data_IF_772431303748
#
_entry.id   IF_772431303748
#
_cell.length_a   1.000
_cell.length_b   1.000
_cell.length_c   1.000
_cell.angle_alpha   90.00
_cell.angle_beta   90.00
_cell.angle_gamma   90.00
#
_symmetry.space_group_name_H-M   'P 1'
#
loop_
_entity.id
_entity.type
_entity.pdbx_description
1 polymer ?
#
# COMPACT_ATOMS: atom_id res chain seq x y z
N UNK A 1 -15.53 -1.30 -25.83
CA UNK A 1 -13.99 -0.94 -25.00
C UNK A 1 -13.17 -1.37 -26.13
N UNK A 2 -12.23 -1.07 -26.69
CA UNK A 2 -10.68 -1.69 -27.42
C UNK A 2 -10.38 -2.60 -25.74
N UNK A 3 -9.49 -3.99 -26.43
CA UNK A 3 -9.33 -4.64 -24.96
C UNK A 3 -7.87 -4.12 -24.91
N UNK A 4 -7.38 -4.83 -23.40
CA UNK A 4 -5.78 -3.93 -23.17
C UNK A 4 -5.54 -5.64 -22.62
N UNK A 5 -4.14 -5.43 -22.81
CA UNK A 5 -3.55 -6.35 -22.55
C UNK A 5 -2.55 -6.69 -21.28
N UNK A 6 -2.65 -7.49 -20.64
CA UNK A 6 -2.01 -7.22 -19.22
C UNK A 6 0.04 -8.26 -20.33
N UNK A 7 1.06 -7.36 -20.35
CA UNK A 7 2.24 -8.33 -21.10
C UNK A 7 3.23 -8.05 -19.65
N UNK A 8 3.17 -7.77 -18.65
CA UNK A 8 4.51 -8.10 -17.47
C UNK A 8 3.24 -7.70 -16.42
N UNK A 9 4.32 -8.76 -15.45
CA UNK A 9 3.27 -8.86 -13.50
C UNK A 9 4.24 -8.75 -13.04
N UNK A 10 4.36 -7.95 -11.88
CA UNK A 10 5.56 -8.26 -10.15
C UNK A 10 4.53 -8.38 -9.17
N UNK A 11 5.02 -8.59 -8.20
CA UNK A 11 4.64 -8.54 -6.59
C UNK A 11 5.53 -8.48 -5.82
N UNK A 12 5.17 -8.33 -4.98
CA UNK A 12 5.43 -8.19 -3.41
C UNK A 12 4.46 -8.39 -2.60
N UNK A 13 4.70 -9.79 -1.84
CA UNK A 13 3.15 -10.15 -0.81
C UNK A 13 3.86 -11.07 -0.05
N UNK A 14 2.83 -10.86 1.15
CA UNK A 14 3.14 -11.92 2.26
C UNK A 14 3.69 -13.35 1.67
N UNK A 15 5.01 -13.59 2.20
CA UNK A 15 5.71 -14.49 2.06
C UNK A 15 5.96 -15.07 0.72
N UNK A 16 6.21 -14.17 -0.25
CA UNK A 16 5.92 -14.03 -1.58
C UNK A 16 6.94 -12.73 -1.91
N UNK A 17 8.21 -12.71 -1.77
CA UNK A 17 8.81 -11.68 -2.95
C UNK A 17 9.44 -11.61 -4.57
N UNK A 18 7.85 -12.25 -4.91
CA UNK A 18 7.73 -12.26 -6.39
C UNK A 18 6.49 -13.23 -7.00
N UNK A 19 6.12 -12.66 -7.85
CA UNK A 19 5.08 -13.09 -8.65
C UNK A 19 4.95 -14.82 -8.73
N UNK A 20 5.42 -15.48 -8.84
CA UNK A 20 6.27 -16.86 -9.41
C UNK A 20 6.26 -17.58 -7.78
N UNK A 21 6.62 -16.87 -6.80
CA UNK A 21 6.61 -17.58 -5.62
C UNK A 21 5.08 -17.26 -4.94
N UNK A 22 4.08 -16.32 -5.39
CA UNK A 22 2.96 -16.04 -4.64
C UNK A 22 2.61 -17.28 -5.35
N UNK A 23 2.60 -17.61 -6.32
CA UNK A 23 1.52 -18.50 -7.46
C UNK A 23 1.64 -19.57 -7.21
N UNK A 24 3.43 -20.29 -6.52
CA UNK A 24 3.79 -21.37 -5.89
C UNK A 24 2.71 -21.31 -4.49
N UNK A 25 2.67 -20.21 -3.69
CA UNK A 25 1.71 -19.97 -2.51
C UNK A 25 0.40 -20.42 -2.63
N UNK A 26 -0.17 -19.70 -3.56
CA UNK A 26 -1.62 -20.21 -3.63
C UNK A 26 -1.85 -21.82 -4.30
N UNK A 27 -0.93 -22.16 -5.11
CA UNK A 27 -0.98 -23.45 -5.62
C UNK A 27 -1.09 -25.12 -4.65
N UNK A 28 -0.10 -24.20 -3.73
CA UNK A 28 0.48 -25.54 -2.41
C UNK A 28 -0.57 -24.60 -1.27
N UNK A 29 -1.39 -24.07 -1.28
CA UNK A 29 -2.36 -23.66 -0.29
C UNK A 29 -1.26 -23.02 0.98
N UNK A 30 -0.65 -22.53 1.07
CA UNK A 30 -0.09 -21.71 2.08
C UNK A 30 -0.36 -20.95 2.58
N UNK A 31 -0.52 -20.88 3.75
CA UNK A 31 -1.31 -19.53 4.60
C UNK A 31 -0.55 -19.18 5.22
N UNK A 32 -0.14 -17.50 4.64
CA UNK A 32 0.58 -16.25 4.87
C UNK A 32 0.28 -15.46 5.98
N UNK A 33 -1.04 -15.75 7.04
CA UNK A 33 -1.22 -15.14 8.25
C UNK A 33 -0.88 -15.13 9.06
N UNK A 34 -0.29 -14.60 9.92
CA UNK A 34 0.80 -14.39 11.04
C UNK A 34 0.49 -13.15 12.71
N UNK A 35 0.67 -14.17 13.55
CA UNK A 35 0.49 -12.45 14.53
C UNK A 35 1.99 -11.85 13.89
N UNK A 36 1.78 -10.28 14.19
CA UNK A 36 2.46 -9.08 14.30
C UNK A 36 3.80 -9.42 15.18
N UNK A 37 4.97 -8.75 14.90
CA UNK A 37 6.09 -9.21 15.43
C UNK A 37 5.91 -7.72 16.36
N UNK A 38 6.80 -7.90 17.50
CA UNK A 38 7.27 -6.54 18.23
C UNK A 38 7.84 -6.05 17.27
N UNK A 39 8.70 -5.83 16.60
CA UNK A 39 9.41 -5.29 15.54
C UNK A 39 8.64 -4.27 14.52
N UNK A 40 7.47 -4.69 14.80
CA UNK A 40 6.35 -3.72 13.77
C UNK A 40 5.71 -2.72 14.83
N UNK A 41 4.90 -3.69 15.20
CA UNK A 41 4.44 -2.68 16.54
C UNK A 41 4.26 -4.27 17.87
N UNK A 42 4.39 -3.04 18.93
CA UNK A 42 4.34 -3.68 20.39
C UNK A 42 2.95 -4.63 20.60
N UNK A 43 2.47 -5.87 20.69
CA UNK A 43 1.08 -6.08 21.10
C UNK A 43 0.67 -5.83 22.55
N UNK A 44 1.89 -5.73 23.47
CA UNK A 44 1.43 -5.16 24.91
C UNK A 44 1.40 -4.03 25.25
N UNK A 45 0.99 -3.33 23.85
CA UNK A 45 0.71 -1.57 24.05
C UNK A 45 -0.15 -1.59 23.51
N UNK A 46 -1.21 -2.37 22.40
CA UNK A 46 -2.20 -2.02 21.72
C UNK A 46 -3.28 -3.12 21.86
N UNK A 47 -2.89 -4.43 22.24
CA UNK A 47 -3.65 -5.60 21.66
C UNK A 47 -4.57 -5.83 23.29
N UNK A 48 -5.98 -6.04 22.53
CA UNK A 48 -6.92 -6.17 24.52
C UNK A 48 -8.06 -6.93 23.79
N UNK A 49 -8.32 -7.88 24.41
CA UNK A 49 -9.66 -9.26 23.91
C UNK A 49 -10.66 -8.48 23.91
N UNK A 50 -10.98 -7.52 24.36
CA UNK A 50 -12.01 -6.72 24.76
C UNK A 50 -12.27 -5.91 23.96
N UNK A 51 -13.02 -5.83 23.02
CA UNK A 51 -13.56 -5.34 22.06
C UNK A 51 -14.17 -3.71 22.31
N UNK A 52 -14.28 -3.50 23.56
CA UNK A 52 -14.39 -2.11 23.84
C UNK A 52 -13.58 -1.44 24.41
N UNK A 53 -12.23 -1.90 25.04
CA UNK A 53 -11.22 -1.22 25.31
C UNK A 53 -10.78 0.02 24.59
N UNK A 54 -10.74 1.07 24.83
CA UNK A 54 -10.72 2.27 24.73
C UNK A 54 -9.24 2.05 23.93
N UNK A 55 -9.00 2.64 22.52
CA UNK A 55 -7.49 2.61 22.17
C UNK A 55 -6.47 1.24 21.93
N UNK A 56 -7.76 0.45 21.79
CA UNK A 56 -7.18 -1.30 21.10
C UNK A 56 -7.49 -1.43 20.43
N UNK A 57 -6.69 -2.55 19.74
CA UNK A 57 -7.18 -3.85 18.66
C UNK A 57 -7.26 -5.00 19.33
N UNK A 58 -8.38 -5.14 18.91
CA UNK A 58 -8.74 -6.93 19.20
C UNK A 58 -8.13 -8.44 18.14
N UNK A 59 -7.39 -7.23 16.90
CA UNK A 59 -6.74 -8.77 16.51
C UNK A 59 -5.69 -7.88 16.15
N UNK A 60 -4.62 -8.92 16.12
CA UNK A 60 -3.06 -8.72 16.02
C UNK A 60 -2.44 -9.82 14.57
N UNK A 61 -3.53 -10.37 14.03
CA UNK A 61 -3.17 -11.48 12.63
C UNK A 61 -3.04 -10.20 11.53
N UNK A 62 -2.23 -10.63 10.69
CA UNK A 62 -1.97 -10.33 9.24
C UNK A 62 -1.06 -10.63 8.55
N UNK A 63 -1.42 -10.78 7.30
CA UNK A 63 -0.32 -10.83 5.72
C UNK A 63 0.71 -9.62 5.96
N UNK A 64 2.17 -10.32 6.61
CA UNK A 64 2.94 -8.92 6.66
C UNK A 64 3.99 -9.41 5.44
N UNK A 65 4.55 -9.08 4.60
CA UNK A 65 5.87 -8.93 3.65
C UNK A 65 6.95 -8.73 5.11
N UNK A 66 8.15 -10.21 4.94
CA UNK A 66 8.98 -10.10 5.35
C UNK A 66 10.36 -10.35 4.88
N UNK A 67 10.12 -11.48 3.54
CA UNK A 67 11.46 -11.80 2.75
C UNK A 67 11.39 -11.00 1.85
N UNK A 68 11.61 -10.15 1.70
CA UNK A 68 11.83 -8.91 0.33
C UNK A 68 12.66 -8.23 0.37
N UNK A 69 13.82 -8.03 -0.49
CA UNK A 69 15.23 -7.71 -0.54
C UNK A 69 15.17 -6.02 -1.50
N UNK A 70 15.53 -5.35 -0.33
CA UNK A 70 15.97 -3.91 -1.03
C UNK A 70 17.30 -3.28 -1.37
N UNK A 71 17.63 -3.12 -2.32
CA UNK A 71 19.27 -3.05 -2.86
C UNK A 71 19.41 -2.04 -4.21
N UNK A 72 19.84 -0.69 -3.63
CA UNK A 72 19.34 0.50 -4.64
C UNK A 72 20.83 0.29 -5.45
N UNK A 73 22.13 0.05 -4.68
CA UNK A 73 23.07 -0.39 -5.46
C UNK A 73 23.67 -1.91 -5.76
N UNK A 74 22.91 -2.50 -5.78
CA UNK A 74 23.28 -3.95 -6.37
C UNK A 74 21.82 -3.78 -7.89
N UNK A 75 20.82 -3.04 -7.64
CA UNK A 75 20.13 -3.10 -8.86
C UNK A 75 20.91 -1.48 -9.91
N UNK A 76 21.85 -0.56 -8.93
CA UNK A 76 21.96 0.45 -10.00
C UNK A 76 21.46 1.47 -10.32
N UNK A 77 21.09 1.47 -9.24
CA UNK A 77 19.70 2.73 -9.20
C UNK A 77 20.52 3.89 -8.77
N UNK A 78 19.99 5.10 -9.37
CA UNK A 78 20.81 6.24 -8.34
C UNK A 78 20.35 6.74 -7.16
N UNK A 79 19.83 5.61 -6.32
CA UNK A 79 19.46 6.43 -5.15
C UNK A 79 20.53 6.55 -4.09
N UNK A 80 21.01 7.48 -3.53
CA UNK A 80 21.74 7.88 -2.87
C UNK A 80 21.32 7.14 -1.14
N UNK A 81 22.01 6.38 -0.47
CA UNK A 81 21.56 5.88 0.91
C UNK A 81 21.30 6.79 1.76
N UNK A 82 21.24 8.14 1.93
CA UNK A 82 20.37 9.19 2.52
C UNK A 82 18.83 9.42 2.05
N UNK A 83 18.48 9.06 1.05
CA UNK A 83 17.74 9.22 0.71
C UNK A 83 16.92 7.87 0.59
N UNK A 84 17.69 6.79 0.12
CA UNK A 84 16.84 5.17 0.72
C UNK A 84 16.53 4.84 1.55
N UNK A 85 17.32 5.92 3.26
CA UNK A 85 16.70 5.64 3.99
C UNK A 85 15.18 6.26 4.63
N UNK A 86 15.45 7.61 4.13
CA UNK A 86 14.23 8.65 4.13
C UNK A 86 12.76 7.97 3.05
N UNK A 87 12.80 6.92 2.48
CA UNK A 87 11.71 6.28 1.59
C UNK A 87 10.92 5.50 2.53
N UNK A 88 9.71 6.20 2.29
CA UNK A 88 8.93 4.68 2.81
C UNK A 88 8.71 3.50 2.01
N UNK A 89 8.46 2.50 2.79
CA UNK A 89 8.85 0.81 1.65
C UNK A 89 7.69 0.58 1.31
N UNK A 90 6.69 1.96 0.97
CA UNK A 90 5.44 1.59 -0.55
C UNK A 90 6.35 1.88 -1.44
N UNK A 91 7.15 3.46 -1.52
CA UNK A 91 7.28 3.85 -2.54
C UNK A 91 8.72 2.38 -2.92
N UNK A 92 9.55 2.46 -1.77
CA UNK A 92 10.84 0.99 -2.45
C UNK A 92 9.68 -0.20 -3.23
N UNK A 93 8.93 -1.02 -3.02
CA UNK A 93 7.60 -1.41 -3.38
C UNK A 93 7.85 -0.89 -4.77
N UNK A 94 6.85 0.06 -4.67
CA UNK A 94 6.85 0.62 -5.90
C UNK A 94 7.72 0.26 -6.73
N UNK A 95 9.38 1.59 -6.99
CA UNK A 95 10.45 0.85 -7.25
C UNK A 95 10.57 -0.68 -7.43
N UNK A 96 10.78 -1.28 -6.97
CA UNK A 96 11.02 -2.94 -6.99
C UNK A 96 10.18 -3.42 -7.85
N UNK A 97 8.82 -3.49 -7.33
CA UNK A 97 7.84 -3.45 -8.40
C UNK A 97 7.93 -3.49 -10.08
N UNK A 98 8.10 -1.85 -10.11
CA UNK A 98 8.88 -1.26 -11.76
C UNK A 98 9.74 -2.56 -12.58
N UNK A 99 10.95 -2.40 -11.78
CA UNK A 99 11.52 -2.49 -11.81
C UNK A 99 11.82 -4.49 -12.75
N UNK A 100 11.09 -5.05 -11.85
CA UNK A 100 10.35 -6.69 -11.96
C UNK A 100 9.18 -6.98 -13.05
N UNK A 101 8.59 -5.65 -13.04
CA UNK A 101 7.41 -5.77 -14.10
C UNK A 101 7.89 -5.25 -15.78
N UNK A 102 9.04 -4.42 -15.69
CA UNK A 102 9.54 -4.39 -16.66
C UNK A 102 10.64 -5.61 -17.36
N UNK A 103 11.38 -6.32 -16.06
CA UNK A 103 12.30 -7.22 -16.14
C UNK A 103 11.58 -8.43 -16.68
N UNK A 104 10.25 -8.66 -16.09
CA UNK A 104 9.44 -9.86 -16.75
C UNK A 104 8.64 -9.59 -18.03
N UNK A 105 8.34 -8.36 -18.71
CA UNK A 105 8.08 -8.38 -20.35
C UNK A 105 9.36 -8.50 -21.16
N UNK A 106 10.46 -7.93 -20.34
CA UNK A 106 11.59 -8.17 -21.56
C UNK A 106 11.97 -7.42 -22.54
N UNK A 107 10.97 -6.78 -23.01
CA UNK A 107 11.22 -5.92 -24.39
C UNK A 107 11.53 -4.64 -24.24
N UNK A 108 12.13 -3.81 -25.29
CA UNK A 108 12.07 -2.33 -24.87
C UNK A 108 10.72 -1.85 -24.89
N UNK A 109 10.81 -0.60 -24.57
CA UNK A 109 9.25 0.01 -23.86
C UNK A 109 9.43 1.55 -24.76
N UNK A 110 8.78 2.52 -25.31
CA UNK A 110 9.09 3.84 -25.47
C UNK A 110 8.91 4.81 -24.14
N UNK A 111 10.23 5.33 -23.57
CA UNK A 111 9.92 6.32 -22.39
C UNK A 111 8.81 7.25 -22.24
N UNK A 112 8.91 8.11 -23.33
CA UNK A 112 7.93 9.38 -23.81
C UNK A 112 6.90 8.96 -23.83
N UNK A 113 6.15 7.92 -24.24
CA UNK A 113 4.97 7.19 -23.98
C UNK A 113 4.28 6.18 -22.84
N UNK A 114 5.22 6.14 -21.78
CA UNK A 114 4.77 5.03 -20.61
C UNK A 114 4.81 6.35 -19.84
N UNK A 115 3.47 5.80 -18.93
CA UNK A 115 2.96 6.14 -17.93
C UNK A 115 3.50 5.35 -16.75
N UNK A 116 3.03 6.03 -15.53
CA UNK A 116 2.96 4.91 -14.20
C UNK A 116 1.88 5.61 -13.16
N UNK A 117 0.54 5.07 -12.88
CA UNK A 117 -0.14 5.40 -12.43
C UNK A 117 -0.83 4.37 -11.67
N UNK A 118 -0.76 4.68 -10.40
CA UNK A 118 -0.78 3.11 -9.25
C UNK A 118 -2.20 3.59 -7.98
N UNK A 119 -2.81 3.23 -7.89
CA UNK A 119 -3.38 3.01 -6.22
C UNK A 119 -3.04 2.58 -5.10
N UNK A 120 -3.05 3.70 -4.17
CA UNK A 120 -2.70 3.64 -2.90
C UNK A 120 -3.49 4.61 -2.02
N UNK A 121 -3.57 4.47 -1.03
CA UNK A 121 -3.94 4.81 0.16
C UNK A 121 -3.48 5.23 1.56
N UNK A 122 -3.74 6.77 2.02
CA UNK A 122 -3.06 7.12 2.94
C UNK A 122 -1.52 6.62 3.08
N UNK A 123 -0.94 6.72 1.62
CA UNK A 123 0.70 6.81 2.09
C UNK A 123 1.34 5.27 2.21
N UNK A 124 2.38 5.37 3.47
CA UNK A 124 2.53 4.22 4.03
C UNK A 124 2.77 4.95 5.82
N UNK A 125 3.72 4.01 6.88
CA UNK A 125 4.19 4.22 8.07
C UNK A 125 5.11 5.30 8.42
N UNK A 126 5.82 5.52 7.33
CA UNK A 126 7.21 6.84 7.92
C UNK A 126 6.14 8.16 8.18
N UNK A 127 5.70 8.10 7.07
CA UNK A 127 4.71 9.44 7.48
C UNK A 127 3.91 9.52 9.43
N UNK A 128 3.43 8.38 9.84
CA UNK A 128 3.06 8.37 11.29
C UNK A 128 4.17 8.77 12.44
N UNK A 129 5.27 7.67 11.89
CA UNK A 129 6.62 7.66 12.62
C UNK A 129 7.51 8.77 12.40
N UNK A 130 7.22 9.25 11.57
CA UNK A 130 7.65 11.44 11.91
C UNK A 130 7.02 11.93 12.69
N UNK A 131 6.19 11.99 12.61
CA UNK A 131 4.72 12.49 13.25
C UNK A 131 4.78 12.55 14.83
N UNK A 132 5.33 10.97 14.88
CA UNK A 132 5.33 10.85 16.61
C UNK A 132 6.51 11.64 17.03
N UNK A 133 7.68 11.54 16.21
CA UNK A 133 9.03 12.22 16.80
C UNK A 133 8.84 13.78 16.74
N UNK A 134 7.74 14.28 15.42
CA UNK A 134 7.52 15.50 15.65
C UNK A 134 6.88 16.26 16.97
N UNK A 135 5.94 15.27 17.32
CA UNK A 135 5.30 15.75 18.54
C UNK A 135 5.64 15.81 19.81
N UNK A 136 7.16 15.06 20.11
CA UNK A 136 8.13 15.30 21.64
C UNK A 136 7.81 16.61 22.21
N UNK A 137 8.06 17.69 21.38
CA UNK A 137 7.60 18.97 22.71
C UNK A 137 6.14 18.92 22.91
N UNK A 138 4.94 18.42 22.09
CA UNK A 138 3.94 18.51 22.70
C UNK A 138 3.45 17.14 23.79
N UNK A 139 4.33 16.13 23.84
CA UNK A 139 4.21 15.54 24.75
C UNK A 139 5.12 15.86 25.94
N UNK A 140 6.00 16.54 25.71
CA UNK A 140 6.70 16.82 26.94
C UNK A 140 5.97 18.18 27.55
N UNK A 141 5.23 18.77 26.75
CA UNK A 141 4.63 19.66 27.53
C UNK A 141 3.13 19.23 28.41
N UNK A 142 3.14 18.08 27.68
CA UNK A 142 1.56 17.31 28.83
C UNK A 142 2.39 16.73 29.95
N UNK A 143 3.47 16.06 29.94
CA UNK A 143 4.49 15.17 30.81
C UNK A 143 4.52 16.54 31.92
N UNK A 144 5.32 17.56 31.22
CA UNK A 144 5.46 18.79 32.62
C UNK A 144 3.85 19.32 33.41
N UNK A 145 2.86 18.89 32.79
CA UNK A 145 1.82 19.56 33.17
C UNK A 145 1.12 18.99 34.31
N UNK A 146 1.53 17.01 34.41
CA UNK A 146 0.97 16.58 35.49
C UNK A 146 1.38 16.58 36.18
N UNK A 147 0.20 16.84 37.58
CA UNK A 147 0.52 17.15 38.82
C UNK A 147 1.94 16.05 39.45
N UNK A 148 1.60 14.88 39.32
CA UNK A 148 2.54 14.31 39.94
C UNK A 148 3.71 14.37 39.34
N UNK A 149 4.56 15.13 38.24
CA UNK A 149 5.62 14.99 37.46
C UNK A 149 5.92 16.45 38.26
N UNK A 150 5.46 17.40 38.82
CA UNK A 150 5.10 18.93 38.96
C UNK A 150 5.53 18.71 40.65
N UNK A 151 5.67 17.40 41.33
CA UNK A 151 6.17 17.10 42.51
C UNK A 151 7.50 16.22 42.58
N UNK A 152 7.93 16.37 41.60
CA UNK A 152 9.34 15.88 40.83
C UNK A 152 10.79 16.87 41.30
N UNK A 153 11.66 16.64 41.56
CA UNK A 153 13.06 17.84 41.09
C UNK A 153 12.99 18.65 39.98
N UNK A 154 13.89 19.58 40.12
CA UNK A 154 13.86 20.10 38.83
C UNK A 154 14.65 19.23 37.70
N UNK A 155 15.79 18.83 38.39
CA UNK A 155 16.83 18.38 37.81
C UNK A 155 16.49 16.54 37.52
N UNK A 156 15.52 16.39 38.31
CA UNK A 156 14.75 15.03 38.08
C UNK A 156 13.91 15.25 36.80
N UNK A 157 13.32 16.64 36.88
CA UNK A 157 12.11 16.92 35.33
C UNK A 157 12.98 16.76 34.27
N UNK A 158 14.03 17.26 34.18
CA UNK A 158 14.88 18.00 33.24
C UNK A 158 15.29 16.16 33.14
N UNK A 159 16.10 15.37 33.40
CA UNK A 159 16.65 14.10 33.28
C UNK A 159 15.61 13.23 32.64
N UNK A 160 14.62 13.18 33.08
CA UNK A 160 13.39 12.50 32.61
C UNK A 160 12.84 12.95 31.24
N UNK A 161 13.30 13.94 31.23
CA UNK A 161 12.82 14.88 29.23
C UNK A 161 13.46 14.71 28.97
N UNK A 162 14.74 14.90 29.03
CA UNK A 162 16.26 14.22 27.57
C UNK A 162 15.90 12.89 27.70
N UNK A 163 16.28 12.30 28.67
CA UNK A 163 15.52 10.79 28.25
C UNK A 163 14.87 10.44 27.21
N UNK A 164 13.65 10.93 27.84
CA UNK A 164 12.99 10.80 26.85
C UNK A 164 12.58 10.94 25.49
N UNK A 165 13.11 12.04 25.12
CA UNK A 165 13.71 12.73 24.25
C UNK A 165 14.75 12.00 23.18
N UNK A 166 15.57 11.24 24.24
CA UNK A 166 16.91 10.58 23.33
C UNK A 166 15.58 9.03 22.96
N UNK A 167 15.23 8.69 23.91
CA UNK A 167 14.53 7.32 23.45
C UNK A 167 13.54 7.35 22.18
N UNK A 168 12.91 8.68 21.77
CA UNK A 168 11.89 9.03 21.04
C UNK A 168 13.01 9.46 19.66
N UNK A 169 13.61 9.56 19.94
CA UNK A 169 15.00 9.82 18.71
C UNK A 169 15.16 9.31 18.11
N UNK A 170 15.84 7.94 19.35
CA UNK A 170 16.56 6.34 18.95
C UNK A 170 15.35 5.46 18.42
N UNK A 171 13.89 5.52 18.08
CA UNK A 171 13.07 4.55 17.89
C UNK A 171 12.09 5.54 16.79
N UNK A 172 12.02 6.69 16.40
CA UNK A 172 11.14 7.14 15.02
C UNK A 172 12.51 7.62 14.07
N UNK A 173 12.15 7.66 12.53
CA UNK A 173 12.88 8.24 12.03
C UNK A 173 13.33 9.45 11.82
N UNK A 174 14.71 9.65 11.49
CA UNK A 174 15.00 11.31 11.91
C UNK A 174 14.33 11.95 10.61
N UNK A 175 14.13 13.32 11.08
CA UNK A 175 13.30 14.24 9.68
C UNK A 175 14.59 15.09 9.40
N UNK A 176 14.48 14.85 7.87
CA UNK A 176 15.90 15.06 7.40
C UNK A 176 14.98 15.93 5.70
N UNK A 177 15.65 16.70 5.21
CA UNK A 177 15.39 17.03 3.91
C UNK A 177 14.55 16.17 2.48
N UNK A 178 14.93 15.08 2.94
CA UNK A 178 14.54 13.94 2.37
C UNK A 178 12.84 13.40 2.69
N UNK A 179 13.11 13.26 3.75
CA UNK A 179 11.68 13.09 4.67
C UNK A 179 10.13 13.23 3.60
N UNK A 180 10.18 14.44 3.87
CA UNK A 180 8.50 14.81 2.68
C UNK A 180 8.42 14.27 2.17
N UNK A 181 9.68 14.33 0.84
CA UNK A 181 9.57 13.31 0.01
C UNK A 181 9.10 11.52 -0.36
N UNK A 182 10.00 11.21 0.97
CA UNK A 182 9.91 9.65 1.47
C UNK A 182 8.71 9.49 2.02
N UNK A 183 7.72 10.43 2.58
CA UNK A 183 6.75 9.88 3.45
C UNK A 183 5.67 10.14 2.11
N UNK A 184 5.35 11.02 1.16
CA UNK A 184 4.32 10.97 0.36
C UNK A 184 3.46 10.02 -0.38
N UNK A 185 2.23 9.68 -0.57
CA UNK A 185 2.02 8.95 -1.09
C UNK A 185 1.85 9.18 -2.77
N UNK A 186 1.54 10.34 -3.42
CA UNK A 186 1.53 10.57 -4.54
C UNK A 186 3.06 10.65 -5.42
N UNK A 187 4.19 10.74 -4.60
CA UNK A 187 5.66 10.78 -4.68
C UNK A 187 6.31 9.37 -5.57
N UNK A 188 5.54 8.12 -4.68
CA UNK A 188 5.22 7.01 -5.17
C UNK A 188 5.48 7.10 -6.84
N UNK A 189 4.48 7.03 -7.36
CA UNK A 189 4.11 7.17 -8.95
C UNK A 189 5.28 7.88 -9.69
N UNK A 190 5.33 8.99 -9.25
CA UNK A 190 6.32 10.21 -9.88
C UNK A 190 8.15 9.63 -9.18
N UNK A 191 8.95 8.61 -8.85
CA UNK A 191 9.54 8.38 -8.47
C UNK A 191 10.16 6.89 -9.44
N UNK A 192 8.96 6.09 -9.34
CA UNK A 192 9.17 5.02 -10.30
C UNK A 192 9.57 5.87 -11.89
N UNK A 193 8.48 6.87 -11.93
CA UNK A 193 8.88 7.39 -13.47
C UNK A 193 9.98 7.90 -13.91
N UNK A 194 10.29 8.96 -12.30
CA UNK A 194 12.22 9.74 -12.69
C UNK A 194 12.94 8.45 -12.84
N UNK A 195 12.74 7.29 -12.15
CA UNK A 195 14.14 6.37 -12.20
C UNK A 195 14.26 5.52 -13.20
N UNK A 196 13.42 5.10 -13.50
CA UNK A 196 12.81 4.51 -15.07
C UNK A 196 13.04 5.53 -16.15
N UNK A 197 13.18 6.70 -16.22
CA UNK A 197 13.15 7.65 -16.96
C UNK A 197 11.74 7.89 -18.15
N UNK A 198 10.62 8.01 -17.08
CA UNK A 198 9.09 7.66 -17.98
C UNK A 198 8.79 8.90 -18.04
N UNK A 199 8.01 9.63 -18.81
CA UNK A 199 7.74 10.94 -19.79
C UNK A 199 6.18 11.00 -19.60
N UNK A 200 5.92 9.27 -19.62
CA UNK A 200 4.31 9.59 -19.50
C UNK A 200 3.31 10.45 -18.62
N UNK A 201 2.32 10.28 -18.57
CA UNK A 201 1.08 10.95 -17.02
C UNK A 201 1.67 9.81 -16.05
N UNK A 202 2.43 10.63 -14.40
CA UNK A 202 2.74 9.61 -13.39
C UNK A 202 1.90 10.39 -12.29
N UNK A 203 0.81 9.24 -11.73
CA UNK A 203 -0.10 9.78 -10.53
C UNK A 203 -0.29 8.72 -9.62
N UNK A 204 -1.06 9.03 -8.52
CA UNK A 204 -1.73 8.03 -7.29
C UNK A 204 -2.72 8.34 -7.77
N UNK A 205 -3.87 7.08 -7.55
CA UNK A 205 -5.32 7.60 -7.23
C UNK A 205 -5.38 6.82 -6.18
N UNK A 206 -6.60 7.58 -4.85
CA UNK A 206 -6.99 7.56 -4.33
C UNK A 206 -8.30 7.04 -4.26
N UNK A 207 -9.00 5.31 -4.19
CA UNK A 207 -10.25 5.30 -3.57
C UNK A 207 -10.74 4.48 -2.76
N UNK A 208 -9.68 4.45 -1.51
CA UNK A 208 -9.36 4.06 -0.86
C UNK A 208 -9.21 1.72 -1.01
N UNK A 209 -10.23 1.74 -0.47
CA UNK A 209 -9.71 0.00 -1.04
C UNK A 209 -10.47 -0.87 -2.17
N UNK A 210 -10.63 0.49 -3.54
CA UNK A 210 -10.71 0.47 -4.71
C UNK A 210 -9.97 1.05 -5.45
N UNK A 211 -8.72 1.59 -4.76
CA UNK A 211 -7.52 2.17 -5.75
C UNK A 211 -6.86 1.57 -6.52
N UNK A 212 -6.59 0.33 -6.05
CA UNK A 212 -5.87 -0.48 -7.11
C UNK A 212 -6.78 -0.19 -8.53
N UNK A 213 -7.96 -0.69 -8.51
CA UNK A 213 -8.70 -0.91 -9.52
C UNK A 213 -9.21 0.38 -10.09
N UNK A 214 -9.25 1.33 -9.77
CA UNK A 214 -9.78 2.96 -9.99
C UNK A 214 -7.98 2.85 -10.65
N UNK A 215 -6.72 2.90 -10.47
CA UNK A 215 -6.12 3.00 -11.43
C UNK A 215 -5.54 2.26 -12.22
N UNK A 216 -6.45 1.26 -12.75
CA UNK A 216 -6.58 0.34 -13.67
C UNK A 216 -7.55 1.18 -14.53
N UNK A 217 -8.54 1.47 -13.85
CA UNK A 217 -10.10 1.94 -15.00
C UNK A 217 -9.09 3.04 -15.45
N UNK A 218 -8.53 3.92 -15.35
CA UNK A 218 -7.72 4.94 -15.37
C UNK A 218 -6.62 4.96 -16.37
N UNK A 219 -5.93 4.24 -16.13
CA UNK A 219 -4.96 3.41 -17.31
C UNK A 219 -5.27 3.01 -18.70
N UNK A 220 -6.49 1.99 -18.62
CA UNK A 220 -7.53 1.33 -19.25
C UNK A 220 -7.67 3.12 -20.11
N UNK A 221 -8.34 3.95 -19.28
CA UNK A 221 -8.53 4.84 -20.34
C UNK A 221 -7.68 5.85 -21.19
N UNK A 222 -6.92 6.06 -20.27
CA UNK A 222 -5.52 6.55 -21.30
C UNK A 222 -5.01 5.65 -22.57
N UNK A 223 -4.69 5.12 -22.26
CA UNK A 223 -4.03 4.07 -23.44
C UNK A 223 -5.84 3.80 -24.62
N UNK A 224 -6.71 3.82 -24.03
CA UNK A 224 -7.77 3.71 -25.50
C UNK A 224 -7.83 5.31 -26.13
N UNK A 225 -7.80 6.50 -25.39
CA UNK A 225 -7.03 7.62 -25.42
C UNK A 225 -6.11 7.62 -26.73
N UNK A 226 -5.31 7.30 -26.85
CA UNK A 226 -3.68 7.16 -26.74
C UNK A 226 -3.08 8.25 -26.55
N UNK A 227 -3.47 8.71 -25.02
CA UNK A 227 -2.31 9.59 -24.57
C UNK A 227 -1.00 9.03 -24.35
N UNK A 228 -0.99 7.92 -24.09
CA UNK A 228 0.11 6.58 -23.80
C UNK A 228 0.16 5.21 -24.37
N UNK A 229 1.20 4.83 -24.61
CA UNK A 229 1.08 3.17 -25.16
C UNK A 229 1.16 2.27 -24.28
N UNK A 230 1.92 2.97 -23.02
CA UNK A 230 2.28 1.82 -22.11
C UNK A 230 2.08 2.33 -20.68
N UNK A 231 1.52 1.35 -19.71
CA UNK A 231 1.54 1.91 -18.49
C UNK A 231 1.93 1.11 -17.69
N UNK A 232 2.62 1.07 -16.79
CA UNK A 232 2.93 0.38 -15.13
C UNK A 232 1.65 1.06 -13.53
N UNK A 233 0.83 -0.06 -13.90
CA UNK A 233 -0.47 0.45 -13.09
C UNK A 233 -0.53 -0.61 -12.25
N UNK A 234 -1.56 -0.85 -11.16
CA UNK A 234 -1.60 -2.07 -9.93
C UNK A 234 -1.54 -1.38 -8.79
N UNK A 235 -1.46 -1.86 -7.62
CA UNK A 235 -1.84 -1.47 -6.41
C UNK A 235 -0.26 -1.46 -5.48
N UNK A 236 -0.75 -0.51 -4.31
CA UNK A 236 0.48 -0.66 -3.08
C UNK A 236 -0.22 -0.73 -1.59
N UNK A 237 -0.15 -0.90 -0.93
CA UNK A 237 -0.25 -0.76 0.86
C UNK A 237 0.74 -1.59 1.57
N UNK A 238 0.64 -0.68 2.00
CA UNK A 238 1.82 -0.22 3.22
C UNK A 238 1.21 -0.01 4.95
N UNK A 239 0.34 0.10 5.58
CA UNK A 239 -0.48 0.66 6.41
C UNK A 239 -0.67 -0.40 7.38
N UNK A 240 0.44 -1.06 7.96
CA UNK A 240 0.14 -2.29 8.89
C UNK A 240 0.42 -1.75 10.08
N UNK A 241 0.23 -0.64 10.58
CA UNK A 241 0.61 -0.27 11.50
C UNK A 241 -0.56 -0.13 12.93
N UNK A 242 0.16 -0.23 14.31
CA UNK A 242 -1.03 -0.19 15.30
C UNK A 242 -2.14 1.00 15.04
N UNK A 243 -1.84 2.03 14.54
CA UNK A 243 -3.05 3.27 14.57
C UNK A 243 -3.94 2.09 13.42
N UNK A 244 -3.66 1.81 12.28
CA UNK A 244 -4.72 1.21 11.32
C UNK A 244 -5.56 0.01 12.17
N UNK A 245 -4.81 -0.76 12.70
CA UNK A 245 -5.19 -2.20 13.44
C UNK A 245 -6.33 -1.54 14.11
N UNK A 246 -6.13 -0.36 15.24
CA UNK A 246 -6.96 -0.18 16.42
C UNK A 246 -8.44 0.70 15.67
N UNK A 247 -8.08 1.56 14.41
CA UNK A 247 -8.99 1.97 13.52
C UNK A 247 -10.19 1.13 13.16
N UNK A 248 -9.67 -0.12 12.11
CA UNK A 248 -10.11 -1.04 11.32
C UNK A 248 -10.89 -1.74 12.98
N UNK A 249 -10.63 -1.74 13.87
CA UNK A 249 -11.22 -3.23 15.55
C UNK A 249 -12.11 -1.69 15.44
N UNK A 250 -12.44 -0.57 15.47
CA UNK A 250 -13.62 0.28 16.48
C UNK A 250 -14.16 0.39 15.23
N UNK A 251 -14.09 0.16 14.12
CA UNK A 251 -15.13 -0.03 13.25
C UNK A 251 -15.86 -1.77 12.81
N UNK A 252 -15.27 -2.18 13.56
CA UNK A 252 -15.94 -3.83 14.00
C UNK A 252 -15.86 -4.64 12.21
N UNK A 253 -14.31 -4.10 12.11
CA UNK A 253 -13.86 -5.09 10.56
C UNK A 253 -13.07 -5.64 10.28
N UNK A 254 -12.53 -6.08 11.54
CA UNK A 254 -11.15 -7.27 11.39
C UNK A 254 -11.68 -8.32 12.26
N UNK A 255 -11.34 -9.07 11.60
CA UNK A 255 -11.61 -11.11 12.28
C UNK A 255 -10.38 -11.19 13.14
N UNK A 256 -10.63 -11.33 14.51
CA UNK A 256 -9.38 -11.91 15.35
C UNK A 256 -8.94 -13.55 14.88
N UNK A 257 -9.78 -13.82 14.05
CA UNK A 257 -9.25 -15.07 14.52
C UNK A 257 -9.04 -15.89 12.91
N UNK A 258 -8.97 -15.23 11.47
CA UNK A 258 -8.76 -15.45 10.73
C UNK A 258 -9.67 -14.94 9.59
N UNK A 259 -9.08 -14.80 7.80
CA UNK A 259 -10.11 -14.37 6.92
C UNK A 259 -11.46 -15.95 6.62
N UNK A 260 -12.63 -15.35 6.23
CA UNK A 260 -13.02 -16.72 5.33
C UNK A 260 -14.14 -16.07 4.57
N UNK A 261 -13.53 -15.69 3.45
CA UNK A 261 -14.24 -14.74 2.74
C UNK A 261 -15.62 -16.22 2.07
N UNK A 262 -17.24 -15.77 1.99
CA UNK A 262 -18.36 -16.77 1.65
C UNK A 262 -18.65 -17.48 2.42
N UNK A 263 -17.64 -17.66 4.02
CA UNK A 263 -18.27 -18.39 4.99
C UNK A 263 -19.36 -18.28 5.74
N UNK A 264 -20.09 -18.89 5.95
CA UNK A 264 -21.74 -18.53 6.92
C UNK A 264 -20.56 -17.79 8.52
N UNK A 265 -19.95 -18.55 8.74
CA UNK A 265 -18.95 -18.17 10.11
C UNK A 265 -17.61 -16.79 9.54
N UNK A 266 -17.96 -16.11 8.49
CA UNK A 266 -16.86 -14.93 8.52
C UNK A 266 -17.66 -13.99 9.61
N UNK A 267 -16.49 -13.52 10.19
CA UNK A 267 -16.57 -12.00 11.03
C UNK A 267 -15.60 -11.10 10.98
N UNK A 268 -15.23 -11.06 9.69
CA UNK A 268 -14.55 -9.97 9.60
C UNK A 268 -13.31 -10.20 8.62
N UNK A 269 -12.36 -9.15 8.21
CA UNK A 269 -11.42 -9.37 6.89
C UNK A 269 -10.41 -9.25 7.90
N UNK A 270 -9.00 -9.75 7.52
CA UNK A 270 -7.72 -9.73 8.27
C UNK A 270 -6.99 -8.95 7.31
N UNK A 271 -5.94 -7.89 7.76
CA UNK A 271 -5.46 -7.06 7.11
C UNK A 271 -4.24 -7.50 6.47
N UNK A 272 -3.81 -7.81 4.66
CA UNK A 272 -2.57 -7.90 4.12
C UNK A 272 -1.65 -6.62 3.85
N UNK A 273 -0.56 -6.50 3.49
CA UNK A 273 0.16 -5.68 2.89
C UNK A 273 1.04 -5.96 1.50
N UNK A 274 1.36 -5.11 0.84
CA UNK A 274 2.11 -6.05 -0.26
C UNK A 274 2.10 -4.88 -1.76
N UNK A 275 2.64 -5.42 -2.60
CA UNK A 275 2.58 -4.56 -4.18
C UNK A 275 2.13 -5.79 -5.35
N UNK A 276 1.41 -5.33 -6.22
CA UNK A 276 1.34 -5.95 -7.40
C UNK A 276 0.78 -5.00 -8.25
N UNK A 277 2.38 -5.00 -9.44
CA UNK A 277 2.38 -4.17 -10.43
C UNK A 277 1.71 -4.66 -11.82
N UNK A 278 1.51 -4.57 -12.76
CA UNK A 278 0.87 -4.96 -14.23
C UNK A 278 1.96 -4.15 -15.31
N UNK A 279 1.91 -3.92 -16.40
CA UNK A 279 2.47 -3.74 -17.23
C UNK A 279 1.52 -3.43 -18.22
N UNK A 280 0.63 -2.67 -19.20
CA UNK A 280 -0.49 -2.72 -19.51
C UNK A 280 0.10 -1.96 -21.13
N UNK A 281 -0.97 -2.66 -21.96
CA UNK A 281 -0.54 -2.27 -23.15
C UNK A 281 -1.99 -2.44 -23.87
N UNK A 282 -2.43 -1.13 -25.45
CA UNK A 282 -3.48 -2.08 -26.49
C UNK A 282 -3.53 -3.62 -27.10
N UNK A 283 -4.41 -4.67 -26.35
CA UNK A 283 -3.96 -5.16 -27.36
C UNK A 283 -4.07 -5.63 -28.77
N UNK A 284 -4.07 -4.62 -29.06
CA UNK A 284 -3.66 -4.71 -30.68
C UNK A 284 -2.13 -4.16 -30.86
N UNK A 285 -1.68 -3.44 -30.00
CA UNK A 285 -0.04 -2.93 -29.76
C UNK A 285 0.98 -4.16 -29.60
N UNK A 286 0.38 -4.88 -28.48
CA UNK A 286 0.85 -5.84 -27.77
C UNK A 286 1.01 -6.90 -28.51
N UNK A 287 0.38 -7.28 -29.42
CA UNK A 287 0.04 -8.51 -30.59
C UNK A 287 0.92 -8.28 -32.15
N UNK A 288 0.66 -6.77 -32.39
CA UNK A 288 1.81 -5.93 -33.47
C UNK A 288 3.39 -6.16 -32.90
N UNK A 289 3.57 -6.22 -31.86
CA UNK A 289 4.94 -6.36 -30.64
C UNK A 289 5.57 -7.82 -30.77
N UNK A 290 4.52 -8.94 -30.80
CA UNK A 290 4.89 -9.84 -30.23
C UNK A 290 5.08 -10.02 -28.77
N UNK A 291 4.04 -9.63 -28.20
CA UNK A 291 4.41 -9.58 -27.12
C UNK A 291 3.83 -11.30 -26.19
N UNK A 292 4.45 -11.25 -24.88
CA UNK A 292 3.46 -12.54 -24.11
C UNK A 292 2.36 -11.44 -23.47
N UNK A 293 1.38 -12.15 -23.75
CA UNK A 293 -0.12 -11.75 -22.93
C UNK A 293 -0.96 -12.71 -21.93
N UNK A 294 -0.35 -12.23 -20.85
CA UNK A 294 -1.03 -12.92 -19.42
C UNK A 294 -2.22 -12.76 -19.58
N UNK A 295 -3.66 -12.17 -19.87
CA UNK A 295 -4.60 -12.04 -19.95
C UNK A 295 -4.76 -10.56 -20.56
N UNK A 296 -6.22 -10.80 -20.92
CA UNK A 296 -7.13 -9.44 -21.57
C UNK A 296 -7.61 -8.84 -20.61
N UNK A 297 -7.87 -7.88 -20.31
CA UNK A 297 -8.79 -6.64 -19.59
C UNK A 297 -9.83 -6.54 -20.69
N UNK A 298 -10.95 -6.95 -20.81
CA UNK A 298 -12.07 -7.19 -21.97
C UNK A 298 -13.22 -5.61 -21.22
N UNK A 299 -13.34 -5.58 -19.51
CA UNK A 299 -14.21 -4.39 -19.18
C UNK A 299 -13.81 -4.16 -17.94
N UNK A 300 -14.15 -2.86 -17.55
CA UNK A 300 -14.06 -2.57 -15.35
C UNK A 300 -14.84 -1.17 -15.68
N UNK A 301 -15.39 -1.05 -14.44
CA UNK A 301 -16.58 -0.20 -14.05
C UNK A 301 -16.01 -0.06 -12.94
N UNK A 302 -16.27 1.03 -11.93
CA UNK A 302 -16.88 1.78 -10.37
C UNK A 302 -18.26 1.80 -10.37
N UNK A 303 -18.79 1.42 -9.47
CA UNK A 303 -20.33 2.33 -8.69
C UNK A 303 -20.14 3.15 -7.40
N UNK A 304 -20.70 4.02 -6.68
CA UNK A 304 -21.00 4.45 -5.34
C UNK A 304 -21.91 3.09 -4.98
N UNK A 305 -21.89 3.01 -3.34
CA UNK A 305 -23.06 2.80 -3.01
C UNK A 305 -24.11 3.65 -2.74
N UNK A 306 -23.54 4.58 -2.69
CA UNK A 306 -25.46 6.21 -2.23
C UNK A 306 -25.17 5.71 -1.67
N UNK A 307 -26.72 6.23 -1.39
CA UNK A 307 -27.69 6.46 0.05
C UNK A 307 -27.82 4.84 0.34
N UNK A 308 -26.94 4.64 1.26
CA UNK A 308 -27.30 3.58 2.35
C UNK A 308 -27.20 3.61 3.88
N UNK A 309 -27.10 2.56 4.98
CA UNK A 309 -27.20 2.53 6.29
C UNK A 309 -25.87 3.30 6.49
N UNK A 310 -24.90 3.65 6.14
CA UNK A 310 -23.67 4.45 6.72
C UNK A 310 -22.74 4.17 5.81
N UNK A 311 -21.63 5.43 5.39
CA UNK A 311 -20.44 5.39 4.94
C UNK A 311 -19.77 4.16 4.93
N UNK A 312 -19.67 3.00 5.81
CA UNK A 312 -19.13 2.05 6.31
C UNK A 312 -19.26 0.67 5.79
N UNK A 313 -20.65 1.33 5.41
CA UNK A 313 -21.90 -0.98 5.34
C UNK A 313 -21.84 -0.83 3.76
N UNK A 314 -21.85 -1.97 3.70
CA UNK A 314 -21.70 -2.62 2.06
C UNK A 314 -23.13 -2.32 1.90
N UNK A 315 -23.35 -1.86 0.53
CA UNK A 315 -24.63 -1.68 -0.51
C UNK A 315 -24.96 -3.19 -1.46
N UNK A 316 -25.65 -3.95 -1.35
CA UNK A 316 -25.69 -5.08 -2.38
C UNK A 316 -25.99 -4.58 -4.01
N UNK A 317 -26.70 -3.13 -3.88
CA UNK A 317 -27.40 -2.53 -4.74
C UNK A 317 -25.77 -1.88 -5.62
N UNK A 318 -24.98 -1.01 -4.90
CA UNK A 318 -23.64 -0.48 -5.32
C UNK A 318 -22.68 -1.43 -5.89
N UNK A 319 -22.84 -2.83 -5.76
CA UNK A 319 -22.03 -3.95 -5.82
C UNK A 319 -22.61 -4.29 -7.59
N UNK A 320 -24.18 -4.61 -7.57
CA UNK A 320 -24.32 -5.16 -8.87
C UNK A 320 -24.58 -4.59 -9.55
N UNK A 321 -24.70 -2.93 -9.42
CA UNK A 321 -24.52 -2.16 -10.69
C UNK A 321 -23.10 -2.10 -11.16
N UNK A 322 -21.61 -2.05 -9.98
CA UNK A 322 -20.59 -2.25 -10.91
C UNK A 322 -20.55 -3.29 -11.61
N UNK A 323 -20.82 -4.42 -11.07
CA UNK A 323 -20.16 -5.79 -11.84
C UNK A 323 -21.69 -5.51 -13.17
N UNK A 324 -22.33 -4.94 -13.37
CA UNK A 324 -23.29 -4.93 -14.49
C UNK A 324 -22.50 -4.28 -15.05
N UNK A 325 -22.06 -3.10 -14.90
CA UNK A 325 -21.45 -1.87 -15.87
C UNK A 325 -20.35 -2.79 -16.36
N UNK A 326 -19.55 -3.35 -15.53
CA UNK A 326 -18.27 -3.90 -16.03
C UNK A 326 -18.21 -5.02 -17.31
N UNK A 327 -19.76 -6.08 -17.02
CA UNK A 327 -20.09 -6.75 -17.93
C UNK A 327 -20.35 -6.02 -19.38
N UNK A 328 -21.44 -4.81 -18.93
CA UNK A 328 -21.80 -4.35 -20.21
C UNK A 328 -20.75 -3.45 -20.70
N UNK A 329 -19.63 -3.07 -20.57
CA UNK A 329 -18.28 -2.95 -20.91
C UNK A 329 -17.65 -3.90 -21.53
N UNK A 330 -17.94 -5.12 -21.39
CA UNK A 330 -17.00 -6.14 -21.88
C UNK A 330 -17.82 -6.87 -22.56
N UNK A 331 -19.00 -5.91 -23.11
CA UNK A 331 -20.36 -7.06 -23.98
C UNK A 331 -20.62 -7.85 -24.03
N UNK A 332 -20.84 -8.23 -22.69
CA UNK A 332 -21.40 -9.51 -22.19
C UNK A 332 -22.59 -9.41 -21.46
N UNK A 333 -23.42 -9.76 -21.41
CA UNK A 333 -25.28 -9.92 -21.09
C UNK A 333 -25.34 -11.15 -19.77
#
# INVERSE_FOLDING_TARGET
>A
MEPVAIVGVSAILPDAPDAATFWSNITTGRYSISEVSPSRWDPALYFDEDHSAPDKTYSKIGGWVRDWHWDPMEWKLPIPPKVSDAIDDGQKWAIACTRAVLADHGKPIDHERTAVILGNAMAGEHHYLTALRIAMPEIARELHSAPSFQQLSPEMRIAITEELGIRMSMNYPEVTDHTRAGALGHVMAGRAANLFDFHGPNFIVDAACASAMAAIDASIEGLIEHEFDTVVTGGIDRNMGASSFVKFCKIGALSATGTRPFDAGADGFVMGEGAALFLLKRLSDAERAGDRVYAVLRGIAGASDGRGKGITAPNPVGQRLAVARAWSAAGLS
#
